data_IF_801823366979
#
_entry.id   IF_801823366979
#
_cell.length_a   1.000
_cell.length_b   1.000
_cell.length_c   1.000
_cell.angle_alpha   90.00
_cell.angle_beta   90.00
_cell.angle_gamma   90.00
#
_symmetry.space_group_name_H-M   'P 1'
#
loop_
_entity.id
_entity.type
_entity.pdbx_description
1 polymer ?
#
# COMPACT_ATOMS: atom_id res chain seq x y z
N UNK A 1 18.58 25.57 -2.86
CA UNK A 1 17.63 25.20 -1.43
C UNK A 1 18.68 24.10 -0.17
N UNK A 2 18.68 24.36 0.76
CA UNK A 2 19.66 23.05 1.24
C UNK A 2 18.54 22.56 2.52
N UNK A 3 18.22 20.94 2.33
CA UNK A 3 18.21 20.81 3.97
C UNK A 3 18.56 19.35 4.34
N UNK A 4 18.16 19.26 5.53
CA UNK A 4 18.82 17.93 6.28
C UNK A 4 18.17 17.24 7.21
N UNK A 5 18.22 16.55 7.38
CA UNK A 5 17.14 15.65 8.64
C UNK A 5 16.59 14.25 7.77
N UNK A 6 15.90 13.15 8.77
CA UNK A 6 15.56 12.31 8.69
C UNK A 6 14.71 11.71 7.41
N UNK A 7 14.44 11.50 6.61
CA UNK A 7 13.91 11.19 5.24
C UNK A 7 12.69 10.19 6.12
N UNK A 8 11.45 10.37 5.86
CA UNK A 8 10.23 9.72 6.14
C UNK A 8 9.80 9.42 4.47
N UNK A 9 8.62 8.25 4.29
CA UNK A 9 7.76 8.11 3.39
C UNK A 9 7.08 9.64 3.15
N UNK A 10 7.53 9.54 1.99
CA UNK A 10 6.28 10.47 1.05
C UNK A 10 4.84 10.67 1.31
N UNK A 11 4.24 11.71 1.84
CA UNK A 11 2.57 12.13 2.07
C UNK A 11 2.32 12.71 0.86
N UNK A 12 0.91 11.54 0.76
CA UNK A 12 0.31 12.28 -0.78
C UNK A 12 -0.73 12.53 -0.27
N UNK A 13 -1.26 13.81 -0.99
CA UNK A 13 -2.46 14.19 -1.51
C UNK A 13 -3.59 14.36 -2.56
N UNK A 14 -4.38 13.74 -2.26
CA UNK A 14 -5.73 13.71 -3.26
C UNK A 14 -5.85 15.22 -4.20
N UNK A 15 -5.36 15.71 -5.26
CA UNK A 15 -5.40 16.96 -5.71
C UNK A 15 -5.56 16.90 -7.38
N UNK A 16 -5.58 17.72 -8.03
CA UNK A 16 -5.14 18.21 -9.37
C UNK A 16 -4.29 19.45 -10.01
N UNK A 17 -3.00 18.18 -10.24
CA UNK A 17 -2.55 17.18 -9.93
C UNK A 17 -2.11 16.62 -8.62
N UNK A 18 -2.11 15.40 -7.99
CA UNK A 18 -1.97 14.81 -6.59
C UNK A 18 -0.87 15.86 -6.10
N UNK A 19 -0.79 15.93 -4.82
CA UNK A 19 0.45 16.77 -4.56
C UNK A 19 1.66 15.64 -3.73
N UNK A 20 2.43 15.67 -3.63
CA UNK A 20 3.58 15.01 -3.04
C UNK A 20 4.32 15.78 -2.11
N UNK A 21 4.57 15.16 -0.65
CA UNK A 21 5.42 15.86 0.48
C UNK A 21 6.63 14.79 0.31
N UNK A 22 7.86 15.51 0.89
CA UNK A 22 8.76 14.53 1.27
C UNK A 22 9.61 15.12 2.80
N UNK A 23 8.76 14.18 3.53
CA UNK A 23 9.29 14.90 4.96
C UNK A 23 10.53 14.70 5.39
N UNK A 24 11.50 15.50 5.73
CA UNK A 24 13.06 15.82 5.82
C UNK A 24 13.02 16.50 7.24
N UNK A 25 13.32 15.46 8.79
CA UNK A 25 13.48 16.21 9.73
C UNK A 25 12.02 16.64 9.96
N UNK A 26 11.81 17.59 10.58
CA UNK A 26 10.66 18.50 11.08
C UNK A 26 10.10 19.50 9.92
N UNK A 27 10.60 19.33 8.63
CA UNK A 27 9.83 20.13 7.05
C UNK A 27 9.41 18.97 6.55
N UNK A 28 8.17 19.65 6.00
CA UNK A 28 7.63 18.49 4.59
C UNK A 28 8.09 19.95 3.37
N UNK A 29 8.63 19.17 2.37
CA UNK A 29 8.83 19.56 1.44
C UNK A 29 8.10 19.14 0.13
N UNK A 30 7.22 20.39 -0.49
CA UNK A 30 6.40 20.00 -1.74
C UNK A 30 7.11 19.62 -2.86
N UNK A 31 7.16 18.14 -3.26
CA UNK A 31 7.92 17.49 -4.26
C UNK A 31 7.73 18.13 -5.71
N UNK A 32 6.32 18.29 -6.33
CA UNK A 32 5.75 18.60 -7.24
C UNK A 32 6.41 19.97 -8.19
N UNK A 33 6.73 20.94 -7.10
CA UNK A 33 7.53 22.39 -7.92
C UNK A 33 8.99 21.93 -7.96
N UNK A 34 9.69 20.68 -8.11
CA UNK A 34 10.74 20.37 -8.10
C UNK A 34 10.69 19.60 -9.21
N UNK A 35 9.67 19.55 -9.83
CA UNK A 35 9.72 17.99 -11.02
C UNK A 35 10.40 19.27 -12.11
N UNK A 36 11.51 18.33 -12.75
CA UNK A 36 12.60 19.16 -14.27
C UNK A 36 13.32 19.69 -13.46
N UNK A 37 13.77 20.09 -11.85
CA UNK A 37 14.82 20.65 -11.45
C UNK A 37 16.01 19.46 -11.12
N UNK A 38 16.85 19.97 -11.17
CA UNK A 38 18.21 19.16 -10.49
C UNK A 38 18.20 19.12 -8.71
N UNK A 39 18.01 17.72 -8.52
CA UNK A 39 17.98 17.29 -7.23
C UNK A 39 18.97 16.51 -6.77
N UNK A 40 19.73 16.69 -5.53
CA UNK A 40 21.18 16.09 -5.16
C UNK A 40 20.55 15.84 -3.66
N UNK A 41 20.85 14.53 -3.50
CA UNK A 41 21.00 13.68 -2.29
C UNK A 41 22.47 13.45 -2.07
N UNK A 42 22.59 13.78 -0.48
CA UNK A 42 23.71 13.15 0.04
C UNK A 42 23.41 12.18 1.24
N UNK A 43 24.09 11.17 1.65
CA UNK A 43 23.63 10.53 2.99
C UNK A 43 24.97 10.34 3.77
N UNK A 44 24.60 10.87 4.75
CA UNK A 44 25.69 11.26 6.12
C UNK A 44 25.60 10.13 6.68
N UNK A 45 25.33 8.87 6.26
CA UNK A 45 25.63 7.67 7.10
C UNK A 45 25.48 7.61 8.96
N UNK A 46 24.34 8.01 8.67
CA UNK A 46 23.17 8.07 9.87
C UNK A 46 21.70 7.64 9.45
N UNK A 47 21.21 6.29 10.54
CA UNK A 47 20.17 5.67 9.76
C UNK A 47 19.27 5.70 11.39
N UNK A 48 18.15 5.82 11.40
CA UNK A 48 17.27 6.04 12.88
C UNK A 48 16.23 4.67 12.18
N UNK A 49 16.03 3.85 13.72
CA UNK A 49 14.74 3.35 13.64
C UNK A 49 13.82 4.10 13.69
N UNK A 50 13.09 3.56 13.08
CA UNK A 50 11.35 4.43 12.84
C UNK A 50 10.05 3.67 14.15
N UNK A 51 10.99 2.82 14.71
CA UNK A 51 10.39 2.67 16.21
C UNK A 51 10.97 2.88 17.13
N UNK A 52 11.77 2.59 17.54
CA UNK A 52 12.60 3.07 18.29
C UNK A 52 13.11 4.23 18.55
N UNK A 53 13.67 4.94 17.42
CA UNK A 53 14.20 6.26 17.25
C UNK A 53 15.93 6.18 17.18
N UNK A 54 16.52 4.87 17.74
CA UNK A 54 18.02 4.85 18.00
C UNK A 54 18.66 4.89 16.69
N UNK A 55 19.56 5.37 16.30
CA UNK A 55 20.66 5.31 15.81
C UNK A 55 21.44 4.15 15.50
N UNK A 56 21.49 3.38 13.99
CA UNK A 56 21.51 1.96 13.91
C UNK A 56 22.73 2.37 12.76
N UNK A 57 23.63 1.18 12.84
CA UNK A 57 24.41 1.12 11.44
C UNK A 57 23.65 0.46 10.58
N UNK A 58 22.36 -0.24 10.33
CA UNK A 58 22.01 -1.05 9.28
C UNK A 58 20.30 -0.76 9.50
N UNK A 59 19.72 -0.54 8.43
CA UNK A 59 18.60 -0.80 8.32
C UNK A 59 17.57 -2.02 7.89
N UNK A 60 16.65 -2.14 8.79
CA UNK A 60 16.02 -3.35 8.56
C UNK A 60 14.65 -3.39 7.87
N UNK A 61 14.11 -4.15 7.31
CA UNK A 61 12.29 -3.90 6.82
C UNK A 61 12.12 -2.36 6.44
N UNK A 62 12.94 -1.78 5.75
CA UNK A 62 12.84 -0.47 5.38
C UNK A 62 12.70 0.36 6.52
N UNK A 63 13.13 0.17 7.53
CA UNK A 63 13.70 1.51 8.61
C UNK A 63 14.02 0.97 10.16
N UNK A 64 13.76 -0.06 10.65
CA UNK A 64 14.26 -0.48 12.08
C UNK A 64 15.46 -0.97 12.28
N UNK A 65 15.71 -1.05 13.78
CA UNK A 65 17.14 -1.82 13.79
C UNK A 65 16.99 -3.25 14.13
N UNK A 66 17.84 -3.91 14.36
CA UNK A 66 17.77 -5.37 14.63
C UNK A 66 16.39 -5.59 15.45
N UNK A 67 17.08 -5.04 17.09
CA UNK A 67 15.87 -5.48 17.80
C UNK A 67 14.03 -5.11 17.59
N UNK A 68 13.90 -3.82 16.94
CA UNK A 68 12.61 -3.51 16.34
C UNK A 68 12.40 -4.44 15.40
N UNK A 69 13.27 -4.87 14.46
CA UNK A 69 12.42 -5.65 13.48
C UNK A 69 12.40 -7.38 13.69
N UNK A 70 12.72 -7.71 14.90
CA UNK A 70 12.55 -8.98 15.86
C UNK A 70 11.39 -8.80 16.13
N UNK A 71 11.13 -7.66 16.83
CA UNK A 71 10.09 -7.68 18.17
C UNK A 71 8.93 -7.01 17.64
N UNK A 72 9.19 -6.16 17.15
CA UNK A 72 8.20 -4.99 16.56
C UNK A 72 6.85 -5.51 15.82
N UNK A 73 5.25 -5.06 16.23
CA UNK A 73 4.27 -5.60 15.67
C UNK A 73 4.25 -5.04 13.52
N UNK A 74 5.05 -3.88 14.10
CA UNK A 74 5.09 -3.06 12.48
C UNK A 74 6.15 -3.73 11.47
N UNK A 75 6.94 -4.29 12.34
CA UNK A 75 7.47 -5.66 11.30
C UNK A 75 7.49 -6.96 11.07
N UNK A 76 6.03 -7.57 11.50
CA UNK A 76 5.56 -8.94 11.39
C UNK A 76 5.61 -9.17 9.80
N UNK A 77 5.70 -10.29 9.79
CA UNK A 77 5.79 -11.01 8.45
C UNK A 77 4.47 -10.86 7.60
N UNK A 78 3.38 -11.15 8.47
CA UNK A 78 2.33 -10.31 7.71
C UNK A 78 1.88 -8.92 7.57
N UNK A 79 2.45 -8.68 7.73
CA UNK A 79 2.56 -6.25 7.16
C UNK A 79 3.40 -6.90 5.27
N UNK A 80 4.00 -7.90 4.90
CA UNK A 80 4.22 -8.45 3.57
C UNK A 80 3.69 -9.28 3.40
N UNK A 81 3.33 -10.10 3.72
CA UNK A 81 2.12 -11.54 3.24
C UNK A 81 0.39 -11.49 4.53
N UNK A 82 -0.38 -10.61 4.03
CA UNK A 82 -1.32 -10.58 4.66
C UNK A 82 -2.04 -11.90 5.13
N UNK A 83 -1.72 -12.89 4.52
CA UNK A 83 -2.31 -14.02 4.37
C UNK A 83 -1.97 -15.02 5.41
N UNK A 84 -0.45 -14.76 6.31
CA UNK A 84 0.04 -15.00 7.66
C UNK A 84 -0.02 -14.22 8.58
N UNK A 85 -1.56 -13.64 8.84
CA UNK A 85 -2.13 -12.88 9.96
C UNK A 85 -2.37 -13.56 10.73
N UNK A 86 -2.55 -14.33 11.94
CA UNK A 86 -2.39 -14.64 12.89
C UNK A 86 -4.04 -14.06 13.96
N UNK A 87 -3.70 -12.91 14.25
CA UNK A 87 -4.63 -11.81 14.87
C UNK A 87 -5.48 -12.26 15.21
N UNK A 88 -6.67 -12.48 14.38
CA UNK A 88 -7.64 -13.58 14.23
C UNK A 88 -7.76 -14.81 15.47
N UNK A 89 -6.50 -15.38 15.95
CA UNK A 89 -6.74 -16.30 16.69
C UNK A 89 -5.89 -16.02 18.24
N UNK A 90 -5.91 -14.47 18.15
CA UNK A 90 -5.52 -13.99 18.92
C UNK A 90 -3.79 -14.37 19.21
N UNK A 91 -3.48 -14.25 18.43
CA UNK A 91 -1.57 -14.19 17.92
C UNK A 91 -1.25 -13.02 17.56
N UNK A 92 -0.19 -12.54 17.92
CA UNK A 92 0.49 -11.58 17.34
C UNK A 92 1.84 -10.98 18.31
N UNK A 93 2.29 -10.10 17.54
CA UNK A 93 3.76 -9.57 18.49
C UNK A 93 3.10 -8.57 19.99
N UNK A 94 1.79 -8.13 19.43
CA UNK A 94 1.20 -7.19 20.22
C UNK A 94 0.09 -7.24 19.89
N UNK A 95 -0.91 -7.57 20.90
CA UNK A 95 -2.27 -7.87 20.42
C UNK A 95 -3.25 -6.86 20.63
N UNK A 96 -2.63 -5.75 21.64
CA UNK A 96 -3.16 -4.39 21.28
C UNK A 96 -2.99 -3.72 19.87
N UNK A 97 -1.50 -3.49 19.65
CA UNK A 97 -1.69 -2.82 18.39
C UNK A 97 -2.35 -3.59 16.95
N UNK A 98 -2.29 -5.20 17.11
CA UNK A 98 -2.96 -6.29 15.99
C UNK A 98 -4.33 -5.86 15.91
N UNK A 99 -5.22 -5.53 17.51
CA UNK A 99 -6.49 -5.81 16.85
C UNK A 99 -6.80 -3.80 16.42
N UNK A 100 -6.02 -2.86 16.52
CA UNK A 100 -6.10 -1.93 15.93
C UNK A 100 -5.62 -1.16 14.33
N UNK A 101 -5.12 -2.71 14.37
CA UNK A 101 -4.26 -2.02 12.85
C UNK A 101 -5.00 -3.67 11.51
N UNK A 102 -4.91 -4.90 12.63
CA UNK A 102 -5.52 -5.85 11.31
C UNK A 102 -6.43 -6.87 11.87
N UNK A 103 -7.50 -6.36 13.11
CA UNK A 103 -9.13 -6.72 13.45
C UNK A 103 -9.51 -6.15 13.08
N UNK A 104 -9.37 -5.40 11.74
CA UNK A 104 -10.71 -3.99 11.38
C UNK A 104 -11.07 -4.36 9.98
N UNK A 105 -12.02 -3.38 9.43
CA UNK A 105 -12.27 -3.56 7.81
C UNK A 105 -10.82 -3.52 7.00
N UNK A 106 -10.94 -4.70 5.97
CA UNK A 106 -9.70 -4.65 5.25
C UNK A 106 -10.59 -4.53 3.97
N UNK A 107 -10.03 -3.39 2.55
CA UNK A 107 -10.73 -4.06 1.47
C UNK A 107 -9.52 -4.47 0.49
N UNK A 108 -10.46 -5.51 -0.68
CA UNK A 108 -9.31 -6.23 -1.81
C UNK A 108 -10.00 -5.12 -2.68
N UNK A 109 -9.14 -4.63 -3.36
CA UNK A 109 -9.26 -3.79 -4.75
C UNK A 109 -8.71 -4.34 -6.01
N UNK A 110 -9.10 -4.03 -6.99
CA UNK A 110 -8.30 -3.75 -8.25
C UNK A 110 -7.73 -2.85 -8.34
N UNK A 111 -6.65 -2.42 -9.32
CA UNK A 111 -5.89 -1.28 -9.35
C UNK A 111 -5.43 -1.35 -10.62
N UNK A 112 -5.63 -0.27 -11.70
CA UNK A 112 -5.37 -0.37 -12.64
C UNK A 112 -4.63 0.83 -13.48
N UNK A 113 -3.21 0.35 -13.79
CA UNK A 113 -2.03 1.43 -14.34
C UNK A 113 -1.82 0.69 -16.00
N UNK A 114 -0.85 0.59 -16.11
CA UNK A 114 -0.51 -0.18 -17.20
C UNK A 114 -0.98 -1.82 -17.25
N UNK A 115 -1.67 -1.69 -16.30
CA UNK A 115 -2.38 -3.79 -16.33
C UNK A 115 -3.15 -3.62 -14.87
N UNK A 116 -3.69 -4.69 -15.08
CA UNK A 116 -4.80 -4.67 -14.05
C UNK A 116 -4.08 -5.86 -12.82
N UNK A 117 -4.06 -4.82 -11.53
CA UNK A 117 -3.31 -5.44 -10.24
C UNK A 117 -4.72 -5.43 -8.82
N UNK A 118 -4.29 -6.46 -8.33
CA UNK A 118 -4.98 -6.98 -7.23
C UNK A 118 -4.03 -6.34 -6.13
N UNK A 119 -4.52 -5.75 -5.45
CA UNK A 119 -4.19 -5.25 -4.06
C UNK A 119 -4.73 -5.33 -2.48
N UNK A 120 -4.51 -4.84 -1.75
CA UNK A 120 -5.47 -4.78 -0.35
C UNK A 120 -4.45 -3.93 0.33
N UNK A 121 -5.93 -3.10 0.87
CA UNK A 121 -5.18 -1.94 2.22
C UNK A 121 -6.58 -2.49 3.02
N UNK A 122 -6.07 -0.90 4.19
CA UNK A 122 -7.31 -0.34 4.83
C UNK A 122 -7.52 0.42 4.60
N UNK A 123 -8.80 0.83 5.32
CA UNK A 123 -9.59 1.79 4.92
C UNK A 123 -9.09 3.09 5.46
N UNK A 124 -8.45 3.68 6.12
CA UNK A 124 -7.85 4.74 6.31
C UNK A 124 -6.44 4.99 5.74
N UNK A 125 -6.32 4.24 4.60
CA UNK A 125 -4.93 4.25 3.86
C UNK A 125 -5.82 4.30 2.13
N UNK A 126 -6.77 4.45 2.10
CA UNK A 126 -7.50 4.58 0.47
C UNK A 126 -7.92 6.24 0.86
N UNK A 127 -7.52 7.12 -0.12
CA UNK A 127 -6.87 6.44 -1.36
C UNK A 127 -5.26 6.81 -1.49
N UNK A 128 -4.78 7.42 -0.28
CA UNK A 128 -3.47 7.17 -0.79
C UNK A 128 -2.18 5.95 -1.23
N UNK A 129 -2.63 5.06 -0.96
CA UNK A 129 -2.42 3.56 -0.68
C UNK A 129 -2.09 3.51 -2.98
N UNK A 130 -3.21 4.12 -2.92
CA UNK A 130 -3.47 3.71 -5.03
C UNK A 130 -2.74 4.83 -5.19
N UNK A 131 -1.88 5.61 -5.08
CA UNK A 131 -1.40 6.88 -5.45
C UNK A 131 -0.52 6.35 -5.18
N UNK A 132 0.60 5.98 -4.43
CA UNK A 132 1.57 5.21 -4.17
C UNK A 132 1.78 4.31 -4.85
N UNK A 133 1.08 3.22 -5.71
CA UNK A 133 1.15 2.35 -6.53
C UNK A 133 0.87 2.86 -8.03
N UNK A 134 0.53 4.19 -8.62
CA UNK A 134 0.58 4.99 -9.89
C UNK A 134 -0.46 4.05 -10.28
N UNK A 135 -1.47 3.78 -9.61
CA UNK A 135 -2.89 3.27 -10.16
C UNK A 135 -3.76 4.82 -10.63
N UNK A 136 -4.05 4.32 -11.68
CA UNK A 136 -5.14 5.73 -12.48
C UNK A 136 -6.47 5.36 -12.33
N UNK A 137 -6.79 3.86 -11.96
CA UNK A 137 -8.37 3.46 -11.25
C UNK A 137 -7.90 2.94 -10.18
N UNK A 138 -8.88 2.51 -9.58
CA UNK A 138 -9.08 1.75 -8.22
C UNK A 138 -10.43 1.95 -8.18
N UNK A 139 -10.48 0.00 -7.67
CA UNK A 139 -12.21 0.17 -7.47
C UNK A 139 -12.27 -1.31 -6.47
N UNK A 140 -12.72 -0.99 -5.21
CA UNK A 140 -13.03 -2.01 -4.22
C UNK A 140 -13.69 -3.33 -4.90
N UNK A 141 -13.36 -4.45 -4.54
CA UNK A 141 -14.14 -5.64 -4.91
C UNK A 141 -14.61 -6.59 -3.39
N UNK A 142 -13.56 -6.83 -2.47
CA UNK A 142 -14.39 -7.30 -1.11
C UNK A 142 -14.25 -6.50 -0.22
N UNK A 143 -14.75 -6.69 1.12
CA UNK A 143 -14.89 -6.19 2.48
C UNK A 143 -14.51 -6.93 3.53
N UNK A 144 -13.25 -7.16 4.23
CA UNK A 144 -13.13 -8.14 5.19
C UNK A 144 -13.24 -7.50 6.51
N UNK A 145 -13.45 -8.12 7.56
CA UNK A 145 -13.32 -8.10 9.02
C UNK A 145 -12.09 -8.05 9.33
N UNK A 146 -10.93 -8.38 9.00
CA UNK A 146 -9.58 -8.60 9.14
C UNK A 146 -8.34 -8.51 7.79
N UNK A 147 -7.36 -8.18 8.22
CA UNK A 147 -6.45 -8.44 7.22
C UNK A 147 -6.05 -9.99 6.77
N UNK A 148 -6.25 -11.29 7.81
CA UNK A 148 -6.03 -12.93 7.14
C UNK A 148 -7.10 -12.97 5.84
N UNK A 149 -8.22 -13.35 6.34
CA UNK A 149 -8.94 -12.49 5.33
C UNK A 149 -8.87 -12.38 3.69
N UNK A 150 -8.59 -10.80 3.74
CA UNK A 150 -8.42 -9.96 2.77
C UNK A 150 -7.35 -10.55 1.97
N UNK A 151 -6.00 -11.24 2.96
CA UNK A 151 -5.16 -12.08 2.24
C UNK A 151 -5.01 -12.82 1.65
N UNK A 152 -6.22 -13.73 1.57
CA UNK A 152 -6.56 -15.54 1.65
C UNK A 152 -7.41 -14.85 -0.28
N UNK A 153 -7.63 -13.82 0.13
CA UNK A 153 -8.82 -13.16 -1.04
C UNK A 153 -7.57 -12.58 -2.29
N UNK A 154 -6.40 -12.03 -1.90
CA UNK A 154 -5.43 -11.56 -2.69
C UNK A 154 -4.90 -12.63 -3.36
N UNK A 155 -4.51 -13.38 -2.35
CA UNK A 155 -3.31 -15.09 -2.64
C UNK A 155 -4.48 -15.82 -3.91
N UNK A 156 -5.62 -15.72 -3.96
CA UNK A 156 -6.61 -16.62 -4.72
C UNK A 156 -6.18 -15.86 -6.17
N UNK A 157 -6.61 -14.22 -5.86
CA UNK A 157 -6.75 -13.45 -7.34
C UNK A 157 -5.43 -13.77 -7.80
N UNK A 158 -4.25 -13.03 -7.50
CA UNK A 158 -3.03 -13.10 -7.85
C UNK A 158 -2.60 -15.12 -9.01
N UNK A 159 -3.09 -16.11 -8.61
CA UNK A 159 -2.85 -17.16 -9.47
C UNK A 159 -3.42 -17.10 -11.01
N UNK A 160 -4.82 -15.96 -10.99
CA UNK A 160 -4.99 -15.81 -11.98
C UNK A 160 -5.14 -14.59 -12.51
N UNK A 161 -4.26 -13.29 -11.67
CA UNK A 161 -3.94 -11.93 -12.40
C UNK A 161 -2.75 -11.68 -12.58
N UNK A 162 -1.81 -11.43 -13.34
CA UNK A 162 -0.42 -11.19 -13.69
C UNK A 162 -0.13 -9.90 -12.86
N UNK A 163 0.69 -9.82 -12.21
CA UNK A 163 0.71 -8.90 -10.98
C UNK A 163 1.95 -8.19 -12.17
N UNK A 164 2.42 -8.45 -13.44
CA UNK A 164 3.43 -7.97 -14.28
C UNK A 164 3.15 -6.36 -14.41
N UNK A 165 3.27 -5.37 -13.69
CA UNK A 165 2.95 -3.94 -14.42
C UNK A 165 4.62 -3.98 -14.99
N UNK A 166 4.13 -3.57 -16.19
CA UNK A 166 5.49 -2.98 -16.92
C UNK A 166 5.41 -1.45 -16.50
N UNK A 167 6.37 -1.29 -15.82
CA UNK A 167 6.30 0.04 -14.99
C UNK A 167 7.23 1.02 -16.53
N UNK A 168 7.74 1.18 -17.40
CA UNK A 168 8.01 1.95 -18.40
C UNK A 168 6.72 2.30 -18.58
N UNK A 169 5.89 1.46 -18.78
CA UNK A 169 4.52 1.88 -19.96
C UNK A 169 3.59 2.99 -18.99
N UNK A 170 3.66 2.64 -17.77
CA UNK A 170 3.28 3.64 -16.52
C UNK A 170 3.69 4.67 -16.28
N UNK A 171 5.08 5.17 -16.44
CA UNK A 171 5.81 6.24 -17.08
C UNK A 171 5.68 6.95 -18.22
N UNK A 172 5.08 6.40 -19.21
CA UNK A 172 4.30 6.66 -20.36
C UNK A 172 3.04 7.24 -19.97
N UNK A 173 2.91 7.06 -19.18
CA UNK A 173 0.67 7.38 -19.33
C UNK A 173 0.22 6.21 -20.00
N UNK A 174 0.76 4.93 -20.44
CA UNK A 174 -0.06 3.95 -21.63
C UNK A 174 -0.58 3.12 -20.45
N UNK A 175 -2.04 4.00 -20.17
CA UNK A 175 -3.09 3.06 -19.40
C UNK A 175 -3.64 1.71 -19.89
N UNK A 176 -3.94 0.60 -19.55
CA UNK A 176 -4.40 -0.56 -19.97
C UNK A 176 -5.95 -0.19 -20.05
N UNK A 177 -6.41 -0.14 -21.01
CA UNK A 177 -8.24 -0.02 -21.82
C UNK A 177 -8.76 -1.25 -21.42
N UNK A 178 -9.70 -1.31 -19.97
CA UNK A 178 -9.78 -2.48 -19.68
C UNK A 178 -11.25 -1.75 -19.38
N UNK A 179 -12.74 -2.84 -19.15
CA UNK A 179 -13.85 -2.47 -18.64
C UNK A 179 -13.68 -3.11 -17.17
N UNK A 180 -13.69 -2.25 -15.94
CA UNK A 180 -13.32 -2.48 -14.49
C UNK A 180 -14.85 -3.48 -14.57
N UNK A 181 -15.74 -2.80 -15.14
CA UNK A 181 -16.85 -3.92 -14.88
C UNK A 181 -17.54 -5.03 -15.34
N UNK A 182 -16.59 -5.31 -16.73
CA UNK A 182 -16.54 -6.77 -17.25
C UNK A 182 -15.42 -7.91 -16.22
N UNK A 183 -14.19 -6.90 -15.94
CA UNK A 183 -13.35 -7.49 -15.05
C UNK A 183 -13.52 -8.14 -13.65
N UNK A 184 -14.40 -6.81 -13.33
CA UNK A 184 -15.26 -7.28 -12.14
C UNK A 184 -15.88 -8.70 -11.84
N UNK A 185 -16.43 -8.65 -12.81
CA UNK A 185 -17.55 -9.95 -12.76
C UNK A 185 -16.39 -11.25 -13.32
N UNK A 186 -15.54 -11.03 -13.84
CA UNK A 186 -14.83 -11.98 -14.30
C UNK A 186 -14.02 -12.34 -12.67
N UNK A 187 -13.18 -11.61 -12.27
CA UNK A 187 -12.44 -11.56 -10.78
C UNK A 187 -13.63 -12.20 -9.73
N UNK A 188 -15.13 -11.91 -9.47
CA UNK A 188 -15.57 -12.61 -8.33
C UNK A 188 -16.48 -14.09 -8.98
N UNK A 189 -15.88 -14.41 -10.26
CA UNK A 189 -16.14 -15.51 -10.56
C UNK A 189 -14.50 -16.87 -10.31
N UNK A 190 -13.50 -16.28 -9.86
CA UNK A 190 -12.35 -16.39 -9.90
C UNK A 190 -11.99 -16.59 -7.88
N UNK A 191 -12.85 -15.79 -7.67
CA UNK A 191 -12.87 -15.95 -5.81
C UNK A 191 -13.70 -17.14 -5.51
N UNK A 192 -13.23 -17.96 -4.08
CA UNK A 192 -13.48 -19.00 -3.69
C UNK A 192 -14.85 -19.03 -2.97
N UNK A 193 -16.03 -20.15 -3.41
CA UNK A 193 -16.82 -19.64 -2.57
C UNK A 193 -17.31 -19.12 -1.02
N UNK A 194 -16.39 -19.97 -0.69
CA UNK A 194 -16.33 -19.26 1.44
C UNK A 194 -16.17 -17.81 1.52
N UNK A 195 -15.74 -16.95 0.75
CA UNK A 195 -15.46 -15.63 0.60
C UNK A 195 -16.43 -14.65 -0.01
N UNK A 196 -17.89 -15.27 -1.01
CA UNK A 196 -18.59 -14.78 -1.54
C UNK A 196 -19.19 -13.40 -0.91
N UNK A 197 -18.90 -14.00 0.52
CA UNK A 197 -20.27 -13.34 1.49
C UNK A 197 -19.45 -11.92 2.11
N UNK A 198 -17.87 -11.88 1.54
CA UNK A 198 -17.00 -11.06 1.55
C UNK A 198 -17.40 -9.69 0.36
N UNK A 199 -17.65 -10.30 -0.50
CA UNK A 199 -17.79 -9.39 -2.21
C UNK A 199 -18.99 -8.05 -1.86
N UNK A 200 -18.52 -6.72 -2.24
CA UNK A 200 -19.19 -5.89 -2.26
C UNK A 200 -20.08 -6.09 -3.55
N UNK A 201 -21.27 -6.12 -3.32
CA UNK A 201 -22.22 -6.44 -4.00
C UNK A 201 -22.72 -4.98 -5.00
N UNK A 202 -22.51 -3.60 -4.76
CA UNK A 202 -23.43 -2.75 -5.18
C UNK A 202 -21.81 -1.63 -6.07
N UNK A 203 -22.31 -1.04 -6.35
CA UNK A 203 -21.49 -0.28 -7.63
C UNK A 203 -20.66 1.25 -6.59
N UNK A 204 -19.81 0.32 -5.12
CA UNK A 204 -18.55 1.35 -5.17
C UNK A 204 -18.26 2.26 -5.78
N UNK A 205 -18.19 3.54 -5.90
CA UNK A 205 -17.64 4.70 -6.98
C UNK A 205 -16.21 4.36 -7.32
N UNK A 206 -16.57 4.50 -8.56
CA UNK A 206 -14.91 4.40 -8.99
C UNK A 206 -14.18 5.46 -8.84
N UNK A 207 -12.66 5.23 -7.96
CA UNK A 207 -11.86 6.40 -8.06
C UNK A 207 -11.12 6.56 -9.03
N UNK A 208 -10.90 7.97 -9.36
CA UNK A 208 -10.02 8.34 -10.27
C UNK A 208 -9.20 8.67 -9.51
N UNK A 209 -7.87 8.62 -10.05
CA UNK A 209 -6.83 9.39 -9.49
C UNK A 209 -6.16 10.08 -10.52
N UNK A 210 -5.88 11.26 -10.44
CA UNK A 210 -5.43 12.19 -11.47
C UNK A 210 -4.07 11.84 -11.35
N UNK A 211 -3.22 11.59 -12.33
CA UNK A 211 -1.68 11.78 -12.89
C UNK A 211 -1.33 12.93 -13.21
#
# INVERSE_FOLDING_TARGET
MEMHGQILKMKTELNHPVQYYLPIGNKHLGMNQWIGKHIQFHFNGEIYCLDCGQRTKKSFNQGFCYTCFQNSPMSSECIIKPELCRAHLGEGRDMEWEREHHLKDHYVYLAISSGVKVGITRDTQVPTRWIDQGASYAVPIARTPNRYLCGMIEVSLKQHISDRTAWQRMLKNEIAHVDLKEKREEVFKLIPKEYHKYLLKRRHSKYSIPC
#
